data_IF_492885205805
#
_entry.id   IF_492885205805
#
_cell.length_a   1.000
_cell.length_b   1.000
_cell.length_c   1.000
_cell.angle_alpha   90.00
_cell.angle_beta   90.00
_cell.angle_gamma   90.00
#
_symmetry.space_group_name_H-M   'P 1'
#
loop_
_entity.id
_entity.type
_entity.pdbx_description
1 polymer ?
#
# COMPACT_ATOMS: atom_id res chain seq x y z
N UNK A 1 -18.66 -13.67 -38.40
CA UNK A 1 -17.86 -13.02 -37.21
C UNK A 1 -18.91 -12.88 -35.92
N UNK A 2 -19.21 -14.23 -34.87
CA UNK A 2 -20.42 -13.48 -34.06
C UNK A 2 -19.85 -12.62 -32.75
N UNK A 3 -20.75 -11.59 -32.27
CA UNK A 3 -20.67 -10.43 -31.68
C UNK A 3 -19.71 -10.12 -30.54
N UNK A 4 -18.50 -11.66 -30.64
CA UNK A 4 -18.40 -12.30 -29.09
C UNK A 4 -16.56 -11.92 -29.42
N UNK A 5 -16.08 -11.32 -30.18
CA UNK A 5 -14.11 -11.36 -30.27
C UNK A 5 -14.06 -9.92 -30.23
N UNK A 6 -14.56 -9.20 -29.19
CA UNK A 6 -14.36 -8.26 -28.77
C UNK A 6 -12.71 -7.78 -28.04
N UNK A 7 -11.99 -7.31 -28.55
CA UNK A 7 -10.73 -7.15 -27.76
C UNK A 7 -10.65 -6.28 -26.48
N UNK A 8 -11.19 -6.50 -25.05
CA UNK A 8 -11.53 -5.89 -24.32
C UNK A 8 -10.23 -4.80 -23.43
N UNK A 9 -8.82 -5.36 -23.65
CA UNK A 9 -7.39 -4.15 -23.92
C UNK A 9 -7.68 -3.16 -24.86
N UNK A 10 -8.57 -3.16 -26.21
CA UNK A 10 -8.03 -3.01 -27.45
C UNK A 10 -6.61 -2.28 -27.64
N UNK A 11 -5.75 -3.59 -27.06
CA UNK A 11 -4.39 -3.51 -27.19
C UNK A 11 -3.74 -5.13 -27.29
N UNK A 12 -2.80 -5.46 -27.72
CA UNK A 12 -2.33 -6.83 -26.71
C UNK A 12 -1.27 -6.80 -26.00
N UNK A 13 -1.12 -6.92 -24.87
CA UNK A 13 -0.03 -6.58 -23.73
C UNK A 13 0.55 -7.57 -24.00
N UNK A 14 1.83 -6.15 -23.97
CA UNK A 14 3.46 -7.08 -24.60
C UNK A 14 3.44 -7.98 -23.18
N UNK A 15 3.92 -9.34 -23.77
CA UNK A 15 4.38 -10.76 -23.02
C UNK A 15 5.56 -10.58 -22.05
N UNK A 16 6.48 -9.91 -22.54
CA UNK A 16 7.90 -9.54 -21.95
C UNK A 16 7.34 -8.77 -20.44
N UNK A 17 7.19 -7.94 -20.50
CA UNK A 17 6.79 -6.95 -19.99
C UNK A 17 6.13 -7.64 -18.87
N UNK A 18 4.94 -8.25 -18.82
CA UNK A 18 4.16 -8.99 -17.64
C UNK A 18 4.66 -9.90 -17.15
N UNK A 19 5.76 -10.21 -17.75
CA UNK A 19 6.82 -11.36 -17.44
C UNK A 19 7.65 -11.22 -16.11
N UNK A 20 8.11 -9.96 -16.59
CA UNK A 20 9.21 -9.20 -15.97
C UNK A 20 8.40 -9.02 -14.58
N UNK A 21 7.42 -8.17 -14.53
CA UNK A 21 6.59 -7.77 -13.70
C UNK A 21 5.92 -8.65 -12.38
N UNK A 22 5.84 -10.08 -13.24
CA UNK A 22 5.36 -11.48 -12.29
C UNK A 22 6.47 -12.26 -11.52
N UNK A 23 7.73 -11.87 -12.60
CA UNK A 23 9.12 -12.26 -11.40
C UNK A 23 9.53 -10.92 -11.07
N UNK A 24 9.31 -10.03 -10.73
CA UNK A 24 9.85 -8.63 -9.70
C UNK A 24 8.48 -8.71 -7.91
N UNK A 25 7.57 -8.84 -8.81
CA UNK A 25 6.56 -9.05 -7.60
C UNK A 25 6.70 -10.77 -6.95
N UNK A 26 7.37 -11.54 -7.17
CA UNK A 26 7.56 -12.72 -6.71
C UNK A 26 8.20 -13.06 -6.10
N UNK A 27 9.70 -12.42 -6.63
CA UNK A 27 11.05 -12.23 -5.87
C UNK A 27 10.47 -11.18 -4.65
N UNK A 28 10.35 -9.39 -4.67
CA UNK A 28 9.81 -9.25 -4.07
C UNK A 28 9.06 -9.92 -2.70
N UNK A 29 7.60 -10.44 -3.08
CA UNK A 29 6.95 -11.16 -2.05
C UNK A 29 7.84 -12.48 -1.33
N UNK A 30 8.28 -13.14 -2.01
CA UNK A 30 9.67 -14.14 -1.09
C UNK A 30 10.29 -13.09 -0.07
N UNK A 31 10.83 -12.27 -0.55
CA UNK A 31 11.82 -11.58 0.33
C UNK A 31 10.99 -10.86 1.45
N UNK A 32 9.66 -10.63 1.14
CA UNK A 32 8.88 -10.16 2.58
C UNK A 32 8.48 -11.13 3.59
N UNK A 33 8.28 -12.37 2.68
CA UNK A 33 7.82 -13.56 3.46
C UNK A 33 9.27 -13.68 4.36
N UNK A 34 10.22 -14.39 3.84
CA UNK A 34 11.66 -14.67 4.55
C UNK A 34 12.11 -13.37 5.69
N UNK A 35 11.87 -12.35 5.44
CA UNK A 35 12.23 -11.17 5.90
C UNK A 35 11.05 -11.34 7.53
N UNK A 36 9.80 -10.95 7.02
CA UNK A 36 8.63 -11.48 8.40
C UNK A 36 9.04 -12.75 8.97
N UNK A 37 9.00 -13.32 8.43
CA UNK A 37 9.47 -14.69 9.19
C UNK A 37 10.69 -14.61 10.01
N UNK A 38 11.89 -14.05 9.50
CA UNK A 38 13.39 -13.80 10.26
C UNK A 38 13.01 -12.90 11.79
N UNK A 39 12.78 -11.40 11.15
CA UNK A 39 12.38 -10.64 12.41
C UNK A 39 10.50 -11.02 13.02
N UNK A 40 10.89 -11.91 12.84
CA UNK A 40 9.05 -11.95 13.96
C UNK A 40 7.86 -11.00 13.45
N UNK A 41 8.16 -10.58 12.86
CA UNK A 41 6.95 -9.43 12.16
C UNK A 41 6.01 -9.81 11.50
N UNK A 42 4.95 -10.70 12.07
CA UNK A 42 3.81 -11.26 11.77
C UNK A 42 2.55 -10.21 10.99
N UNK A 43 2.53 -9.23 11.30
CA UNK A 43 1.63 -8.33 10.45
C UNK A 43 2.01 -7.65 9.17
N UNK A 44 3.21 -8.06 8.78
CA UNK A 44 3.55 -8.08 7.41
C UNK A 44 3.42 -9.37 6.63
N UNK A 45 2.69 -10.53 7.19
CA UNK A 45 2.18 -11.51 6.13
C UNK A 45 0.54 -11.26 6.06
N UNK A 46 -0.38 -10.93 6.57
CA UNK A 46 -1.39 -10.49 5.86
C UNK A 46 -2.01 -9.23 4.96
N UNK A 47 -0.42 -8.39 5.13
CA UNK A 47 -0.50 -7.30 4.51
C UNK A 47 0.44 -7.56 3.42
N UNK A 48 1.47 -6.87 3.77
CA UNK A 48 2.76 -6.91 2.44
C UNK A 48 2.77 -8.28 1.50
N UNK A 49 2.36 -9.82 1.95
CA UNK A 49 2.56 -10.41 1.20
C UNK A 49 1.45 -11.09 0.40
N UNK A 50 0.43 -10.65 1.44
CA UNK A 50 -1.17 -11.12 1.02
C UNK A 50 -0.89 -10.18 -0.58
N UNK A 51 -0.73 -8.92 -0.55
CA UNK A 51 -0.77 -7.85 -1.53
C UNK A 51 0.03 -8.21 -2.84
N UNK A 52 1.92 -8.67 -2.56
CA UNK A 52 2.56 -9.45 -2.99
C UNK A 52 2.01 -10.56 -4.05
N UNK A 53 1.00 -11.62 -3.38
CA UNK A 53 0.50 -12.48 -3.81
C UNK A 53 -0.58 -11.88 -4.90
N UNK A 54 -1.29 -11.21 -4.93
CA UNK A 54 -2.67 -10.82 -5.63
C UNK A 54 -1.71 -9.98 -6.51
N UNK A 55 -0.79 -9.13 -6.65
CA UNK A 55 0.39 -8.73 -7.39
C UNK A 55 0.60 -9.55 -9.10
N UNK A 56 1.20 -10.65 -8.09
CA UNK A 56 1.71 -11.38 -9.05
C UNK A 56 0.57 -12.92 -9.75
N UNK A 57 -0.60 -12.62 -8.95
CA UNK A 57 -1.77 -13.68 -10.02
C UNK A 57 -2.56 -12.51 -11.11
N UNK A 58 -2.94 -11.25 -10.60
CA UNK A 58 -3.02 -10.33 -11.41
C UNK A 58 -1.53 -10.01 -12.67
N UNK A 59 -0.50 -9.97 -12.95
CA UNK A 59 0.34 -9.74 -13.77
C UNK A 59 0.32 -11.11 -14.24
N UNK A 60 0.08 -12.49 -13.71
CA UNK A 60 -0.14 -13.43 -14.36
C UNK A 60 -1.77 -13.95 -15.06
N UNK A 61 -1.95 -13.70 -14.82
CA UNK A 61 -3.68 -13.38 -15.26
C UNK A 61 -3.06 -12.77 -16.59
N UNK A 62 -2.64 -10.90 -16.50
CA UNK A 62 -2.34 -10.48 -17.92
C UNK A 62 -1.26 -11.37 -18.52
N UNK A 63 -0.95 -12.06 -18.01
CA UNK A 63 0.78 -12.51 -18.87
C UNK A 63 -0.42 -13.41 -19.60
N UNK A 64 -1.28 -14.61 -19.29
CA UNK A 64 -2.07 -15.26 -19.97
C UNK A 64 -2.85 -14.50 -21.30
N UNK A 65 -3.38 -13.45 -21.18
CA UNK A 65 -3.87 -12.52 -22.29
C UNK A 65 -2.71 -12.15 -22.97
N UNK A 66 -1.45 -12.05 -22.69
CA UNK A 66 -0.82 -11.86 -24.12
C UNK A 66 -0.47 -12.66 -24.79
N UNK A 67 -1.16 -13.57 -24.65
CA UNK A 67 -1.27 -14.94 -25.54
C UNK A 67 -2.59 -15.35 -26.60
N UNK A 68 -3.56 -14.77 -25.68
CA UNK A 68 -4.99 -15.08 -26.24
C UNK A 68 -5.73 -13.44 -25.33
N UNK A 69 -5.60 -11.93 -26.46
CA UNK A 69 -6.16 -11.23 -25.57
C UNK A 69 -7.88 -11.34 -25.70
N UNK A 70 -7.87 -11.87 -26.13
CA UNK A 70 -9.96 -12.23 -26.30
C UNK A 70 -10.28 -13.17 -25.25
N UNK A 71 -9.70 -13.29 -24.33
CA UNK A 71 -9.78 -14.30 -23.51
C UNK A 71 -10.59 -13.15 -22.29
N UNK A 72 -11.89 -13.37 -21.62
CA UNK A 72 -12.30 -12.72 -20.86
C UNK A 72 -12.29 -12.76 -19.56
N UNK A 73 -11.65 -14.28 -19.17
CA UNK A 73 -11.29 -14.94 -17.43
C UNK A 73 -10.26 -14.23 -17.26
N UNK A 74 -9.16 -14.39 -18.03
CA UNK A 74 -8.11 -13.74 -18.20
C UNK A 74 -7.93 -12.01 -17.56
N UNK A 75 -8.88 -11.60 -18.56
CA UNK A 75 -9.00 -9.90 -18.82
C UNK A 75 -9.88 -9.78 -17.14
N UNK A 76 -10.71 -9.85 -16.67
CA UNK A 76 -11.75 -10.00 -15.52
C UNK A 76 -10.63 -9.78 -14.45
N UNK A 77 -9.74 -11.28 -14.58
CA UNK A 77 -8.79 -11.74 -13.45
C UNK A 77 -7.78 -10.67 -13.03
N UNK A 78 -7.31 -9.66 -13.82
CA UNK A 78 -6.32 -8.68 -14.20
C UNK A 78 -6.86 -7.79 -13.52
N UNK A 79 -8.02 -7.45 -14.08
CA UNK A 79 -8.52 -5.86 -14.03
C UNK A 79 -9.17 -5.90 -12.49
N UNK A 80 -9.71 -6.90 -12.14
CA UNK A 80 -10.18 -6.95 -10.33
C UNK A 80 -8.97 -6.72 -9.81
N UNK A 81 -7.97 -8.28 -9.50
CA UNK A 81 -7.11 -8.44 -8.87
C UNK A 81 -5.94 -7.54 -8.91
N UNK A 82 -5.58 -6.77 -9.38
CA UNK A 82 -4.85 -5.38 -9.77
C UNK A 82 -5.62 -4.00 -9.11
N UNK A 83 -6.70 -4.01 -9.09
CA UNK A 83 -7.19 -2.50 -8.33
C UNK A 83 -7.30 -3.27 -6.81
N UNK A 84 -7.50 -3.99 -6.56
CA UNK A 84 -7.50 -4.78 -5.16
C UNK A 84 -6.15 -5.04 -4.55
N UNK A 85 -5.43 -5.43 -5.00
CA UNK A 85 -3.91 -5.97 -4.58
C UNK A 85 -3.18 -5.17 -4.03
N UNK A 86 -3.04 -3.50 -3.88
CA UNK A 86 -2.63 -2.63 -3.20
C UNK A 86 -2.92 -2.61 -2.10
N UNK A 87 -4.33 -2.69 -1.71
CA UNK A 87 -4.75 -2.43 -0.51
C UNK A 87 -4.43 -2.82 0.45
N UNK A 88 -4.33 -4.21 0.87
CA UNK A 88 -3.47 -4.67 1.80
C UNK A 88 -2.04 -4.20 2.11
N UNK A 89 -1.38 -3.66 1.25
CA UNK A 89 0.08 -2.95 1.14
C UNK A 89 0.11 -1.67 2.15
N UNK A 90 -0.97 -1.04 1.84
CA UNK A 90 -1.38 0.15 2.07
C UNK A 90 -1.40 0.38 3.87
N UNK A 91 -2.68 -1.04 3.83
CA UNK A 91 -2.55 -1.21 5.55
C UNK A 91 -1.53 -1.36 6.08
N UNK A 92 -0.37 -2.03 5.65
CA UNK A 92 1.30 -2.25 6.48
C UNK A 92 1.78 -0.92 6.66
N UNK A 93 1.54 0.16 5.46
CA UNK A 93 1.96 1.46 5.74
C UNK A 93 1.37 2.33 6.87
N UNK A 94 0.07 1.88 6.97
CA UNK A 94 -0.45 2.70 8.53
C UNK A 94 -0.66 1.99 9.81
N UNK A 95 -0.15 0.90 9.73
CA UNK A 95 0.57 0.05 11.12
C UNK A 95 1.43 0.32 11.08
N UNK A 96 2.68 0.41 9.68
CA UNK A 96 4.19 0.77 10.11
C UNK A 96 4.10 2.42 10.37
N UNK A 97 3.39 3.42 10.26
CA UNK A 97 3.17 4.43 11.03
C UNK A 97 2.74 4.94 12.16
N UNK A 98 1.57 4.16 12.39
CA UNK A 98 1.20 3.81 13.96
C UNK A 98 1.96 3.37 14.56
N UNK A 99 2.93 2.41 14.64
CA UNK A 99 4.35 1.79 15.12
C UNK A 99 5.78 3.16 15.33
N UNK A 100 5.77 3.67 14.38
CA UNK A 100 7.05 4.50 14.56
C UNK A 100 6.33 6.44 15.46
N UNK A 101 5.01 6.63 15.57
CA UNK A 101 4.86 7.29 16.35
C UNK A 101 4.66 6.80 17.79
N UNK A 102 3.73 5.94 17.89
CA UNK A 102 3.67 4.87 19.38
C UNK A 102 5.52 5.34 19.92
N UNK A 103 6.67 4.98 19.37
CA UNK A 103 8.20 5.16 19.73
C UNK A 103 8.67 6.13 19.78
N UNK A 104 8.30 7.65 18.48
CA UNK A 104 9.61 8.37 18.87
C UNK A 104 8.61 9.36 19.61
N UNK A 105 7.28 9.25 19.90
CA UNK A 105 6.71 10.23 20.68
C UNK A 105 5.21 10.56 20.34
N UNK A 106 4.46 10.32 20.40
CA UNK A 106 2.60 9.95 20.80
C UNK A 106 2.15 11.74 20.55
N UNK A 107 3.19 12.50 21.45
CA UNK A 107 3.14 13.68 21.70
C UNK A 107 3.23 14.73 20.42
N UNK A 108 3.98 14.12 19.28
CA UNK A 108 4.00 15.01 17.92
C UNK A 108 2.90 14.59 17.23
N UNK A 109 1.98 13.77 17.42
CA UNK A 109 1.12 13.20 16.80
C UNK A 109 -0.45 13.77 17.11
N UNK A 110 -1.50 13.84 16.61
CA UNK A 110 -2.67 13.99 16.71
C UNK A 110 -3.22 13.02 17.32
N UNK A 111 -3.27 11.93 17.11
CA UNK A 111 -4.54 10.71 16.78
C UNK A 111 -3.27 9.80 17.75
N UNK A 112 -4.12 9.14 18.35
CA UNK A 112 -2.97 7.78 19.29
C UNK A 112 -2.59 7.00 18.36
N UNK A 113 -1.20 6.05 18.54
CA UNK A 113 -0.76 5.43 17.58
C UNK A 113 -2.05 3.99 16.61
N UNK A 114 -2.93 3.86 18.19
CA UNK A 114 -3.85 2.86 17.62
C UNK A 114 -4.65 3.27 16.88
N UNK A 115 -5.08 4.56 16.59
CA UNK A 115 -6.46 5.04 16.06
C UNK A 115 -5.86 5.14 14.72
N UNK A 116 -4.89 5.36 14.11
CA UNK A 116 -4.33 5.65 13.08
C UNK A 116 -4.41 4.46 12.33
N UNK A 117 -4.26 3.14 12.58
CA UNK A 117 -3.96 1.86 12.40
C UNK A 117 -5.83 1.19 12.14
N UNK A 118 -6.49 1.48 13.24
CA UNK A 118 -7.90 1.25 13.03
C UNK A 118 -9.08 2.27 11.81
N UNK A 119 -9.02 3.44 11.90
CA UNK A 119 -9.75 4.00 11.25
C UNK A 119 -9.51 3.83 9.61
N UNK A 120 -7.87 4.13 9.57
CA UNK A 120 -7.80 4.21 7.97
C UNK A 120 -7.94 2.14 7.19
N UNK A 121 -7.58 1.86 8.23
CA UNK A 121 -7.89 0.24 8.21
C UNK A 121 -9.11 -0.18 8.00
N UNK A 122 -9.99 0.55 8.73
CA UNK A 122 -11.55 -0.04 8.65
C UNK A 122 -11.88 0.67 7.54
N UNK A 123 -11.50 1.85 7.11
CA UNK A 123 -11.75 2.71 5.83
C UNK A 123 -11.33 1.99 4.38
N UNK A 124 -10.58 1.52 4.28
CA UNK A 124 -9.82 0.48 3.43
C UNK A 124 -10.22 -0.79 2.90
N UNK A 125 -10.80 -1.69 4.32
CA UNK A 125 -11.40 -3.18 4.13
C UNK A 125 -13.29 -2.66 3.68
N UNK A 126 -13.86 -1.15 4.19
CA UNK A 126 -14.68 -1.34 3.32
C UNK A 126 -14.57 -0.66 2.12
N UNK A 127 -13.66 0.10 1.60
CA UNK A 127 -13.44 0.64 0.11
C UNK A 127 -13.06 -0.48 -0.44
N UNK A 128 -12.40 -1.87 0.01
CA UNK A 128 -11.87 -2.89 -0.79
C UNK A 128 -13.51 -3.90 -0.79
N UNK A 129 -14.36 -3.60 0.10
CA UNK A 129 -15.44 -4.88 -0.27
C UNK A 129 -16.83 -4.07 -0.97
N UNK A 130 -16.93 -2.73 -1.46
CA UNK A 130 -17.00 -1.84 -2.72
C UNK A 130 -16.70 -1.98 -4.24
N UNK A 131 -15.00 -2.13 -3.71
CA UNK A 131 -14.20 -2.40 -5.18
C UNK A 131 -14.56 -4.09 -5.69
N UNK A 132 -14.71 -5.27 -4.53
CA UNK A 132 -14.85 -6.50 -4.82
C UNK A 132 -16.22 -6.57 -5.52
N UNK A 133 -17.25 -5.93 -4.27
CA UNK A 133 -18.52 -5.86 -5.44
C UNK A 133 -18.96 -5.80 -6.50
N UNK A 134 -18.22 -4.15 -6.69
CA UNK A 134 -18.41 -3.75 -8.12
C UNK A 134 -17.20 -4.19 -9.33
N UNK A 135 -16.48 -4.90 -9.07
CA UNK A 135 -15.46 -6.06 -9.82
C UNK A 135 -16.09 -7.12 -10.15
N UNK A 136 -17.30 -7.45 -8.63
CA UNK A 136 -18.38 -8.81 -9.47
C UNK A 136 -19.38 -8.32 -10.44
N UNK A 137 -19.64 -7.49 -10.16
CA UNK A 137 -20.65 -7.23 -10.79
C UNK A 137 -20.27 -7.04 -12.51
N UNK A 138 -19.02 -5.97 -12.85
CA UNK A 138 -18.78 -5.91 -13.89
C UNK A 138 -18.21 -7.27 -14.36
N UNK A 139 -18.08 -8.60 -13.85
CA UNK A 139 -17.10 -9.63 -14.24
C UNK A 139 -18.62 -10.47 -14.95
N UNK A 140 -19.74 -10.21 -14.45
CA UNK A 140 -20.58 -11.18 -14.51
C UNK A 140 -22.04 -10.45 -15.74
N UNK A 141 -21.07 -9.41 -16.07
CA UNK A 141 -22.00 -8.25 -17.29
C UNK A 141 -21.98 -8.23 -18.56
N UNK A 142 -22.15 -10.04 -18.94
CA UNK A 142 -21.61 -10.38 -20.57
C UNK A 142 -22.33 -9.69 -21.77
N UNK A 143 -23.61 -9.40 -21.41
CA UNK A 143 -24.33 -8.68 -22.45
C UNK A 143 -25.14 -7.26 -21.73
N UNK A 144 -24.28 -6.94 -20.88
CA UNK A 144 -25.35 -5.81 -20.20
C UNK A 144 -24.21 -4.91 -20.17
N UNK A 145 -24.14 -3.67 -20.79
CA UNK A 145 -23.36 -2.22 -21.07
C UNK A 145 -23.58 -1.71 -19.49
N UNK A 146 -24.94 -1.67 -19.37
CA UNK A 146 -25.56 -1.00 -18.09
C UNK A 146 -25.14 -1.74 -16.88
N UNK A 147 -24.66 -2.90 -16.85
CA UNK A 147 -23.94 -3.59 -15.61
C UNK A 147 -22.80 -3.29 -15.12
N UNK A 148 -22.32 -3.44 -16.46
CA UNK A 148 -20.65 -3.16 -16.67
C UNK A 148 -20.78 -2.07 -16.17
N UNK A 149 -21.36 -0.61 -16.41
CA UNK A 149 -21.11 0.48 -16.14
C UNK A 149 -21.26 0.77 -15.01
N UNK A 150 -22.66 0.22 -14.01
CA UNK A 150 -23.05 0.01 -12.53
C UNK A 150 -21.31 -0.50 -11.85
N UNK A 151 -21.12 -1.52 -11.87
CA UNK A 151 -20.17 -2.13 -11.57
C UNK A 151 -18.69 -1.35 -11.58
N UNK A 152 -18.03 -0.52 -12.31
CA UNK A 152 -16.89 0.51 -12.83
C UNK A 152 -17.65 1.94 -12.25
N UNK A 153 -18.82 1.79 -11.98
CA UNK A 153 -18.90 3.08 -10.84
C UNK A 153 -18.79 2.82 -10.03
N UNK A 154 -19.42 1.41 -9.11
CA UNK A 154 -19.36 0.96 -7.87
C UNK A 154 -18.19 0.61 -7.56
N UNK A 155 -16.64 0.48 -8.53
CA UNK A 155 -15.47 0.47 -8.17
C UNK A 155 -14.92 2.05 -8.12
N UNK A 156 -15.07 3.10 -9.02
CA UNK A 156 -14.89 4.58 -8.48
C UNK A 156 -15.13 4.65 -7.58
N UNK A 157 -16.47 4.24 -6.82
CA UNK A 157 -16.73 4.73 -5.49
C UNK A 157 -15.79 4.36 -4.41
N UNK A 158 -15.50 3.48 -4.27
CA UNK A 158 -14.39 2.48 -3.88
C UNK A 158 -12.88 3.26 -3.33
N UNK A 159 -12.64 3.53 -4.91
CA UNK A 159 -10.83 4.42 -5.72
C UNK A 159 -11.24 5.90 -4.97
N UNK A 160 -12.63 5.98 -4.76
CA UNK A 160 -12.71 7.77 -4.57
C UNK A 160 -12.41 7.67 -2.39
N UNK A 161 -13.20 6.92 -1.82
CA UNK A 161 -13.16 6.60 -0.72
C UNK A 161 -11.70 6.04 0.23
N UNK A 162 -10.85 5.52 -0.62
CA UNK A 162 -9.47 4.81 -0.45
C UNK A 162 -8.74 6.57 -0.57
N UNK A 163 -8.67 6.90 -1.65
CA UNK A 163 -8.25 7.88 -2.32
C UNK A 163 -8.20 9.16 -0.94
N UNK A 164 -9.28 9.43 -0.49
CA UNK A 164 -10.01 10.60 0.61
C UNK A 164 -9.06 9.93 2.13
N UNK A 165 -9.20 8.51 2.19
CA UNK A 165 -8.68 8.04 3.45
C UNK A 165 -7.09 8.42 3.33
N UNK A 166 -6.54 7.71 2.14
CA UNK A 166 -4.82 8.25 2.04
C UNK A 166 -4.54 9.34 2.20
N UNK A 167 -5.36 10.38 1.43
CA UNK A 167 -5.05 11.76 1.28
C UNK A 167 -5.20 12.50 2.90
N UNK A 168 -5.74 12.22 4.00
CA UNK A 168 -5.70 12.55 5.14
C UNK A 168 -4.99 12.00 5.94
N UNK A 169 -4.50 10.37 5.86
CA UNK A 169 -3.11 9.85 6.21
C UNK A 169 -1.75 10.79 5.81
N UNK A 170 -1.97 10.88 4.53
CA UNK A 170 -0.90 11.94 4.15
C UNK A 170 -0.49 13.10 4.82
N UNK A 171 -1.29 14.33 4.95
CA UNK A 171 -1.68 15.26 5.90
C UNK A 171 -1.23 15.01 7.55
N UNK A 172 -1.58 14.12 7.88
CA UNK A 172 -1.41 13.24 9.27
C UNK A 172 0.75 13.22 9.15
N UNK A 173 0.96 12.31 7.83
CA UNK A 173 2.33 11.77 8.07
C UNK A 173 3.26 13.14 8.03
N UNK A 174 2.74 13.97 7.00
CA UNK A 174 3.92 15.47 6.65
C UNK A 174 3.51 16.04 8.14
N UNK A 175 2.10 16.51 8.69
CA UNK A 175 2.07 17.20 10.13
C UNK A 175 2.91 16.53 11.14
N UNK A 176 3.49 15.21 11.74
CA UNK A 176 4.07 14.55 12.53
C UNK A 176 5.28 14.49 12.05
N UNK A 177 5.54 14.75 10.76
CA UNK A 177 7.13 14.96 10.29
C UNK A 177 7.52 16.18 10.26
N UNK A 178 7.11 17.15 10.16
CA UNK A 178 6.85 18.68 10.27
C UNK A 178 7.12 18.94 11.82
N UNK A 179 6.19 18.80 12.62
CA UNK A 179 5.96 19.04 13.91
C UNK A 179 7.24 18.07 14.94
N UNK A 180 7.84 17.25 14.21
CA UNK A 180 9.05 16.15 15.00
C UNK A 180 10.28 17.09 14.33
N UNK A 181 10.59 17.55 13.68
CA UNK A 181 11.58 18.22 12.40
C UNK A 181 12.00 19.72 13.55
N UNK A 182 10.71 20.63 13.62
CA UNK A 182 10.71 21.47 14.57
C UNK A 182 10.68 21.61 15.71
N UNK A 183 10.28 20.31 16.52
CA UNK A 183 10.05 19.74 18.31
C UNK A 183 8.75 20.46 18.73
N UNK A 184 7.23 20.58 17.81
CA UNK A 184 6.61 21.31 18.47
C UNK A 184 5.79 20.46 18.86
N UNK A 185 6.01 19.89 19.90
CA UNK A 185 4.93 18.55 20.60
C UNK A 185 3.34 19.47 20.47
N UNK A 186 2.11 18.52 19.78
CA UNK A 186 0.75 18.96 19.93
C UNK A 186 0.30 18.77 21.20
N UNK A 187 0.13 17.61 21.92
CA UNK A 187 0.09 17.72 23.05
C UNK A 187 1.13 18.36 24.02
N UNK A 188 0.75 19.51 25.03
CA UNK A 188 1.69 19.82 26.33
C UNK A 188 1.76 18.34 27.27
N UNK A 189 2.58 18.34 27.36
CA UNK A 189 3.50 16.76 28.60
C UNK A 189 2.27 17.37 29.72
N UNK A 190 2.00 16.84 30.68
CA UNK A 190 1.66 16.96 32.18
C UNK A 190 3.36 17.20 32.48
N UNK A 191 3.27 18.69 33.60
CA UNK A 191 4.24 19.35 34.54
C UNK A 191 4.65 18.12 35.13
N UNK A 192 5.91 17.61 34.68
CA UNK A 192 6.62 16.25 35.17
C UNK A 192 7.09 14.85 34.50
N UNK A 193 6.14 14.96 33.52
CA UNK A 193 6.32 13.72 32.20
C UNK A 193 7.45 14.53 31.14
N UNK A 194 8.73 15.13 31.67
CA UNK A 194 9.33 14.98 30.69
C UNK A 194 9.43 13.71 30.08
N UNK A 195 9.18 13.46 28.70
CA UNK A 195 9.29 12.06 28.06
C UNK A 195 10.49 12.83 27.12
N UNK A 196 11.43 12.88 27.58
CA UNK A 196 12.29 12.87 27.09
C UNK A 196 12.45 12.75 25.58
N UNK A 197 12.97 13.42 24.59
CA UNK A 197 12.59 13.53 23.15
C UNK A 197 13.85 12.65 22.77
N UNK A 198 13.65 11.02 22.61
CA UNK A 198 14.23 10.17 21.98
C UNK A 198 14.50 10.17 20.66
N UNK A 199 16.27 10.11 20.51
CA UNK A 199 17.08 10.40 19.56
C UNK A 199 16.23 9.45 18.36
N UNK A 200 16.09 10.12 17.19
CA UNK A 200 16.02 9.55 16.44
C UNK A 200 17.51 8.85 15.91
N UNK A 201 17.17 7.43 16.20
CA UNK A 201 18.65 6.78 15.64
C UNK A 201 17.78 6.09 13.70
N UNK A 202 18.97 6.32 13.41
CA UNK A 202 19.04 6.24 11.64
C UNK A 202 18.42 5.32 11.39
N UNK A 203 18.11 4.07 11.85
CA UNK A 203 17.09 2.58 11.51
C UNK A 203 15.47 3.37 11.75
N UNK A 204 15.21 4.36 12.26
CA UNK A 204 13.98 4.84 12.54
C UNK A 204 14.22 6.28 11.81
N UNK A 205 14.98 6.54 11.00
CA UNK A 205 14.92 7.39 10.22
C UNK A 205 14.69 6.65 8.78
N UNK A 206 15.33 5.46 8.42
CA UNK A 206 15.00 4.51 7.14
C UNK A 206 13.49 4.55 7.24
N UNK A 207 13.11 4.17 8.40
CA UNK A 207 11.70 3.28 8.35
C UNK A 207 10.56 4.44 8.00
N UNK A 208 11.06 5.82 8.90
CA UNK A 208 9.89 6.80 8.37
C UNK A 208 10.56 7.40 6.75
N UNK A 209 11.37 7.07 5.97
CA UNK A 209 11.48 7.47 4.48
C UNK A 209 10.76 6.61 4.08
N UNK A 210 11.22 5.40 4.33
CA UNK A 210 10.59 4.05 3.31
C UNK A 210 8.75 4.26 3.36
N UNK A 211 8.31 4.41 4.78
CA UNK A 211 6.39 4.65 4.74
C UNK A 211 5.99 5.69 3.99
N UNK A 212 7.17 6.97 4.11
CA UNK A 212 6.93 8.22 3.28
C UNK A 212 6.89 7.71 1.46
N UNK A 213 8.24 7.73 1.56
CA UNK A 213 8.53 7.01 -0.45
C UNK A 213 7.26 5.99 -0.86
N UNK A 214 7.41 4.84 -0.02
CA UNK A 214 5.88 3.74 -0.37
C UNK A 214 4.98 4.79 -0.52
N UNK A 215 4.60 5.61 0.21
CA UNK A 215 2.76 6.25 0.66
C UNK A 215 2.67 6.83 -0.77
N UNK A 216 3.75 7.69 -1.08
CA UNK A 216 3.64 8.55 -2.41
C UNK A 216 3.69 7.89 -3.34
N UNK A 217 3.93 6.76 -3.86
CA UNK A 217 4.10 6.17 -4.79
C UNK A 217 2.79 5.16 -4.88
N UNK A 218 2.45 4.85 -4.01
CA UNK A 218 0.81 4.79 -3.63
C UNK A 218 -0.21 5.31 -4.19
N UNK A 219 -0.32 6.67 -3.51
CA UNK A 219 -0.77 7.61 -4.25
C UNK A 219 -0.91 7.85 -4.94
N UNK A 220 -0.03 8.30 -5.89
CA UNK A 220 0.28 8.45 -7.16
C UNK A 220 -0.38 7.35 -8.53
N UNK A 221 -0.33 6.03 -7.66
CA UNK A 221 -1.09 4.91 -8.08
C UNK A 221 -3.09 5.32 -8.14
N UNK A 222 -3.06 5.57 -7.18
CA UNK A 222 -4.60 5.61 -6.55
C UNK A 222 -5.02 6.64 -7.30
N UNK A 223 -4.57 8.20 -7.79
CA UNK A 223 -4.69 8.79 -8.69
C UNK A 223 -5.55 8.57 -9.90
N UNK A 224 -4.08 7.99 -10.26
CA UNK A 224 -4.13 6.94 -12.09
C UNK A 224 -4.96 5.84 -11.98
N UNK A 225 -5.67 4.97 -10.65
CA UNK A 225 -6.96 4.28 -10.94
C UNK A 225 -7.89 4.92 -11.24
N UNK A 226 -8.16 5.71 -10.47
CA UNK A 226 -9.91 6.55 -10.60
C UNK A 226 -9.71 7.61 -12.06
N UNK A 227 -8.60 8.14 -12.13
CA UNK A 227 -8.96 8.59 -13.60
C UNK A 227 -9.05 7.03 -14.93
N UNK A 228 -7.94 6.19 -14.98
CA UNK A 228 -8.36 5.00 -15.50
C UNK A 228 -10.14 4.61 -15.37
N UNK A 229 -10.35 4.47 -14.54
CA UNK A 229 -11.60 3.70 -14.39
C UNK A 229 -12.47 4.75 -15.08
N UNK A 230 -12.64 6.62 -14.40
CA UNK A 230 -13.69 7.57 -15.04
C UNK A 230 -13.49 7.65 -16.29
N UNK A 231 -12.19 7.26 -17.19
CA UNK A 231 -12.34 7.71 -18.70
C UNK A 231 -13.26 6.30 -18.80
N UNK A 232 -13.11 5.09 -18.72
CA UNK A 232 -14.10 4.09 -18.96
C UNK A 232 -13.05 3.00 -19.75
N UNK A 233 -13.68 1.89 -19.86
CA UNK A 233 -13.02 0.59 -20.93
C UNK A 233 -12.59 1.35 -22.43
N UNK A 234 -13.23 2.32 -22.86
CA UNK A 234 -13.01 2.91 -24.10
C UNK A 234 -11.91 4.23 -24.23
N UNK A 235 -11.29 4.62 -22.97
CA UNK A 235 -10.84 5.52 -22.55
C UNK A 235 -9.35 5.78 -23.41
N UNK A 236 -8.35 6.30 -23.53
CA UNK A 236 -7.20 6.80 -24.50
C UNK A 236 -6.57 6.26 -23.30
N UNK A 237 -6.66 6.52 -22.23
CA UNK A 237 -5.94 6.04 -20.79
C UNK A 237 -5.74 4.19 -20.71
N UNK A 238 -7.14 3.60 -20.45
CA UNK A 238 -7.40 2.55 -21.15
C UNK A 238 -6.40 1.91 -22.08
N UNK A 239 -6.07 2.10 -22.86
CA UNK A 239 -5.73 1.75 -24.11
C UNK A 239 -4.21 1.86 -24.59
N UNK A 240 -3.67 2.47 -23.05
CA UNK A 240 -2.05 3.50 -23.59
C UNK A 240 -1.66 2.00 -22.18
N UNK A 241 -0.92 1.31 -23.16
CA UNK A 241 -0.54 0.08 -22.07
C UNK A 241 0.75 0.80 -20.82
N UNK A 242 1.63 1.71 -21.57
CA UNK A 242 2.81 2.25 -21.40
C UNK A 242 2.41 3.16 -19.78
N UNK A 243 1.26 3.77 -20.12
CA UNK A 243 0.69 4.30 -18.58
C UNK A 243 0.23 3.01 -17.52
N UNK A 244 -0.21 1.91 -17.76
CA UNK A 244 -0.56 1.12 -16.93
C UNK A 244 0.50 0.23 -16.34
N UNK A 245 1.61 -0.18 -17.02
CA UNK A 245 2.92 -0.30 -16.54
C UNK A 245 3.53 0.54 -15.92
N UNK A 246 3.78 1.59 -16.26
CA UNK A 246 4.48 2.89 -15.44
C UNK A 246 3.47 2.98 -13.93
N UNK A 247 2.36 3.45 -13.93
CA UNK A 247 1.54 3.72 -12.79
C UNK A 247 0.90 2.87 -12.16
N UNK A 248 0.91 1.72 -12.86
CA UNK A 248 -0.08 0.67 -11.99
C UNK A 248 1.22 -0.07 -11.58
N UNK A 249 2.12 -0.66 -12.76
CA UNK A 249 2.95 -2.13 -12.47
C UNK A 249 4.27 -1.45 -11.60
N UNK A 250 5.23 -0.02 -12.13
CA UNK A 250 6.58 0.01 -11.34
C UNK A 250 5.60 1.11 -10.33
N UNK A 251 4.86 1.66 -9.97
CA UNK A 251 4.92 2.38 -9.07
C UNK A 251 4.69 1.14 -7.78
N UNK A 252 4.12 0.38 -7.61
CA UNK A 252 3.87 -0.83 -6.19
C UNK A 252 4.90 -1.69 -6.59
N UNK A 253 5.43 -2.37 -7.91
CA UNK A 253 7.09 -2.47 -7.54
C UNK A 253 7.84 -1.78 -6.62
N UNK A 254 7.92 -0.33 -7.22
CA UNK A 254 9.17 0.30 -6.06
C UNK A 254 8.69 0.44 -4.84
N UNK A 255 7.34 0.58 -4.59
CA UNK A 255 7.33 0.56 -3.21
C UNK A 255 7.66 -0.63 -2.42
N UNK A 256 6.79 -1.58 -3.01
CA UNK A 256 6.92 -2.95 -2.04
C UNK A 256 8.91 -3.03 -2.18
N UNK A 257 9.98 -2.85 -3.35
CA UNK A 257 11.08 -2.78 -3.14
C UNK A 257 11.72 -1.47 -2.06
N UNK A 258 10.97 -0.74 -1.75
CA UNK A 258 11.51 0.37 -0.60
C UNK A 258 11.19 -0.17 0.53
N UNK A 259 10.56 -0.89 0.93
CA UNK A 259 10.04 -1.48 1.96
C UNK A 259 10.81 -3.12 2.48
N UNK A 260 11.30 -3.67 1.30
CA UNK A 260 12.38 -4.26 1.42
C UNK A 260 13.51 -3.99 1.91
N UNK A 261 14.15 -3.34 1.51
CA UNK A 261 15.44 -2.44 1.73
C UNK A 261 15.34 -1.96 2.87
N UNK A 262 14.11 -1.19 3.41
CA UNK A 262 13.90 -0.57 4.77
C UNK A 262 12.74 -1.34 5.48
N UNK A 263 13.27 -2.59 5.98
CA UNK A 263 12.33 -3.37 5.89
C UNK A 263 11.69 -3.23 7.82
N UNK A 264 10.32 -3.45 7.80
CA UNK A 264 9.66 -2.73 9.39
C UNK A 264 9.81 -3.25 10.26
N UNK A 265 9.80 -4.76 10.40
CA UNK A 265 10.38 -5.60 11.30
C UNK A 265 11.46 -5.44 11.61
N UNK A 266 12.57 -5.60 10.90
CA UNK A 266 14.03 -5.58 11.41
C UNK A 266 14.22 -3.71 11.90
N UNK A 267 13.71 -2.89 11.58
CA UNK A 267 14.01 -1.38 11.51
C UNK A 267 13.47 -1.78 13.33
N UNK A 268 12.31 -2.41 13.23
CA UNK A 268 11.46 -1.42 14.69
C UNK A 268 12.35 -2.55 15.90
N UNK A 269 12.56 -4.20 14.95
CA UNK A 269 13.81 -4.78 16.54
C UNK A 269 14.80 -3.96 16.93
N UNK A 270 15.44 -3.73 15.69
CA UNK A 270 16.68 -2.89 16.08
C UNK A 270 16.61 -1.56 17.36
N UNK A 271 15.37 -0.76 16.91
CA UNK A 271 15.08 0.19 17.73
C UNK A 271 14.84 -0.46 19.33
N UNK A 272 14.37 -1.32 19.41
CA UNK A 272 14.13 -1.85 20.58
C UNK A 272 14.83 -2.31 21.71
N UNK A 273 16.07 -2.62 20.65
CA UNK A 273 17.23 -3.28 21.29
C UNK A 273 18.58 -1.66 22.11
N UNK A 274 18.13 -1.01 20.97
CA UNK A 274 19.09 0.53 21.02
C UNK A 274 18.82 1.02 22.21
N UNK A 275 17.14 0.91 22.59
CA UNK A 275 16.52 1.67 23.56
C UNK A 275 16.61 1.29 24.89
N UNK A 276 16.66 -0.88 25.03
CA UNK A 276 16.48 -0.89 26.29
C UNK A 276 18.42 -0.65 26.85
N UNK A 277 19.40 -1.16 26.07
CA UNK A 277 21.01 -0.81 26.25
C UNK A 277 21.01 0.54 26.33
N UNK A 278 20.02 1.61 26.42
CA UNK A 278 20.26 2.95 26.63
C UNK A 278 19.79 3.63 28.21
N UNK A 279 18.33 2.26 28.25
CA UNK A 279 17.85 2.72 29.66
C UNK A 279 18.88 1.36 30.91
N UNK A 280 18.92 0.65 30.19
CA UNK A 280 20.17 -0.45 31.26
C UNK A 280 21.47 0.65 31.85
N UNK A 281 22.31 1.34 30.53
CA UNK A 281 23.56 1.97 31.08
C UNK A 281 22.82 3.64 31.61
N UNK A 282 21.90 3.77 31.85
CA UNK A 282 21.31 5.18 32.64
C UNK A 282 20.82 4.81 33.83
N UNK A 283 20.59 3.33 33.78
CA UNK A 283 20.15 3.09 35.63
C UNK A 283 21.55 2.32 36.65
N UNK A 284 22.56 1.66 35.44
CA UNK A 284 24.05 1.86 35.99
C UNK A 284 24.71 3.15 36.47
N UNK A 285 24.41 3.65 35.74
CA UNK A 285 25.11 5.44 36.15
C UNK A 285 24.30 6.21 37.30
N UNK A 286 23.05 5.40 37.08
CA UNK A 286 22.61 6.72 38.63
C UNK A 286 22.66 6.09 40.08
N UNK A 287 23.28 7.17 40.99
CA UNK A 287 23.67 7.18 42.10
C UNK A 287 22.69 6.08 43.03
N UNK A 288 23.20 5.31 43.46
CA UNK A 288 22.86 4.36 44.29
C UNK A 288 22.97 4.98 46.24
N UNK A 289 21.30 6.36 46.16
CA UNK A 289 20.90 7.01 47.08
C UNK A 289 20.25 5.86 48.56
#
# INVERSE_FOLDING_TARGET
>A
MSSNDINLYGYTPTRSVCIIFVILYSVSTLLHGFQAARSRAWFLLPTVVIAGIAEVVGWGARTKSSYDPFQRTPFIIQTSILVLAPTPFVAALFIGFGRITGRLGAQYSRLSPTLYSRIFLTADIISLMVQGGGGGIAAGSSNDPDKARLGSNIIIAGLVVQIISMSVFCVFLIEYVWRRINDRPFHKLAYGEATERQPMDRHMKMLLAGITISTVLIYIRSVYRIIEFADGFNGTIAHTQVLFNVFDGMLVTLAMYTLNFMHPGQLLLATQQVQSYALDSRSALAPSY
#
